data_IF_661618850183
#
_entry.id   IF_661618850183
#
_cell.length_a   1.000
_cell.length_b   1.000
_cell.length_c   1.000
_cell.angle_alpha   90.00
_cell.angle_beta   90.00
_cell.angle_gamma   90.00
#
_symmetry.space_group_name_H-M   'P 1'
#
loop_
_entity.id
_entity.type
_entity.pdbx_description
1 polymer ?
#
# COMPACT_ATOMS: atom_id res chain seq x y z
N UNK A 1 -5.01 13.97 -46.67
CA UNK A 1 -4.03 13.18 -46.03
C UNK A 1 -3.67 13.94 -45.10
N UNK A 2 -4.04 14.61 -43.87
CA UNK A 2 -3.36 15.18 -43.01
C UNK A 2 -2.81 13.92 -42.27
N UNK A 3 -1.40 13.62 -41.95
CA UNK A 3 -0.92 12.92 -40.66
C UNK A 3 -0.80 13.96 -39.80
N UNK A 4 -1.17 13.99 -39.33
CA UNK A 4 -1.34 14.33 -37.65
C UNK A 4 -0.17 13.67 -36.93
N UNK A 5 0.28 14.21 -36.36
CA UNK A 5 1.57 13.76 -35.58
C UNK A 5 1.89 12.89 -34.77
N UNK A 6 2.28 11.95 -34.42
CA UNK A 6 2.71 11.40 -33.17
C UNK A 6 3.45 12.35 -32.40
N UNK A 7 3.01 12.85 -31.36
CA UNK A 7 3.48 13.54 -30.15
C UNK A 7 3.90 12.05 -29.47
N UNK A 8 5.46 12.07 -29.52
CA UNK A 8 5.81 11.03 -28.31
C UNK A 8 6.16 11.92 -26.82
N UNK A 9 4.94 11.66 -26.25
CA UNK A 9 4.78 12.32 -24.87
C UNK A 9 6.16 11.59 -24.18
N UNK A 10 6.78 12.58 -24.24
CA UNK A 10 7.79 12.71 -23.49
C UNK A 10 7.28 12.75 -21.66
N UNK A 11 7.43 11.37 -21.06
CA UNK A 11 6.32 10.78 -19.57
C UNK A 11 6.96 11.58 -18.68
N UNK A 12 7.02 13.23 -18.39
CA UNK A 12 7.36 13.67 -17.37
C UNK A 12 7.11 12.88 -15.84
N UNK A 13 7.59 12.50 -15.13
CA UNK A 13 7.84 11.50 -14.30
C UNK A 13 6.38 12.55 -13.45
N UNK A 14 5.27 11.52 -12.94
CA UNK A 14 3.97 11.51 -12.88
C UNK A 14 4.54 11.91 -11.02
N UNK A 15 3.90 12.69 -10.36
CA UNK A 15 4.51 12.43 -8.68
C UNK A 15 2.81 12.31 -8.27
N UNK A 16 2.73 11.59 -7.00
CA UNK A 16 1.11 11.43 -6.82
C UNK A 16 1.35 11.57 -5.62
N UNK A 17 0.37 11.83 -4.84
CA UNK A 17 0.26 12.15 -2.80
C UNK A 17 0.13 13.52 -2.70
N UNK A 18 -0.15 14.07 -1.56
CA UNK A 18 -0.49 15.43 -1.02
C UNK A 18 0.76 16.32 -0.83
N UNK A 19 1.57 15.23 -1.16
CA UNK A 19 3.39 16.09 -0.90
C UNK A 19 4.13 15.62 -2.10
N UNK A 20 3.63 15.08 -3.42
CA UNK A 20 4.16 15.10 -4.85
C UNK A 20 5.14 14.33 -4.50
N UNK A 21 5.82 12.98 -3.58
CA UNK A 21 6.94 12.51 -3.56
C UNK A 21 6.80 10.95 -3.71
N UNK A 22 5.72 10.76 -4.30
CA UNK A 22 5.53 9.61 -4.79
C UNK A 22 5.55 9.51 -6.58
N UNK A 23 6.65 8.42 -6.89
CA UNK A 23 7.06 8.43 -8.51
C UNK A 23 6.41 7.19 -9.38
N UNK A 24 5.70 7.31 -9.66
CA UNK A 24 4.80 6.24 -10.44
C UNK A 24 4.45 6.76 -11.65
N UNK A 25 5.11 5.77 -13.04
CA UNK A 25 4.47 5.53 -14.14
C UNK A 25 2.89 5.39 -14.28
N UNK A 26 2.57 5.95 -15.51
CA UNK A 26 1.01 5.69 -15.55
C UNK A 26 0.23 3.69 -15.58
N UNK A 27 1.12 3.23 -16.42
CA UNK A 27 1.27 1.63 -16.05
C UNK A 27 1.16 1.34 -14.43
N UNK A 28 2.45 1.27 -13.71
CA UNK A 28 2.28 0.59 -12.11
C UNK A 28 0.77 1.83 -11.71
N UNK A 29 0.63 2.66 -11.73
CA UNK A 29 -0.35 3.51 -10.97
C UNK A 29 -2.02 2.60 -11.83
N UNK A 30 -1.85 2.22 -13.07
CA UNK A 30 -3.18 1.42 -13.33
C UNK A 30 -3.33 0.22 -12.94
N UNK A 31 -2.17 -0.40 -12.61
CA UNK A 31 -1.76 -1.63 -12.05
C UNK A 31 -2.45 -1.66 -10.68
N UNK A 32 -1.84 -0.89 -9.83
CA UNK A 32 -2.09 -0.29 -8.54
C UNK A 32 -3.75 -0.22 -8.09
N UNK A 33 -4.54 0.32 -9.25
CA UNK A 33 -5.85 0.53 -9.49
C UNK A 33 -6.32 -0.06 -9.57
N UNK A 34 -6.04 -1.52 -10.48
CA UNK A 34 -7.12 -2.07 -10.39
C UNK A 34 -7.04 -3.54 -9.51
N UNK A 35 -5.76 -3.71 -8.58
CA UNK A 35 -5.47 -4.78 -7.57
C UNK A 35 -5.77 -3.89 -6.03
N UNK A 36 -5.93 -2.87 -6.22
CA UNK A 36 -6.36 -2.17 -4.61
C UNK A 36 -7.71 -1.45 -4.90
N UNK A 37 -7.78 -1.29 -5.84
CA UNK A 37 -9.38 -0.47 -6.53
C UNK A 37 -9.24 1.34 -5.67
N UNK A 38 -10.45 1.39 -4.85
CA UNK A 38 -10.76 2.59 -4.25
C UNK A 38 -9.07 2.92 -3.19
N UNK A 39 -8.70 1.49 -2.92
CA UNK A 39 -7.39 1.84 -1.38
C UNK A 39 -6.17 2.32 -1.93
N UNK A 40 -6.47 2.56 -3.17
CA UNK A 40 -4.99 3.06 -4.00
C UNK A 40 -4.36 4.58 -3.83
N UNK A 41 -5.76 5.28 -3.74
CA UNK A 41 -5.45 6.50 -3.33
C UNK A 41 -4.98 6.40 -1.86
N UNK A 42 -5.51 6.08 -1.20
CA UNK A 42 -5.43 5.61 0.66
C UNK A 42 -4.06 5.40 0.29
N UNK A 43 -3.29 4.71 0.00
CA UNK A 43 -2.10 3.92 -0.25
C UNK A 43 -1.30 5.01 -0.44
N UNK A 44 -1.11 5.70 -1.30
CA UNK A 44 -0.61 6.67 -2.32
C UNK A 44 -0.49 7.68 -0.50
N UNK A 45 -1.25 8.34 -0.44
CA UNK A 45 -1.40 9.16 0.81
C UNK A 45 -1.06 8.56 1.64
N UNK A 46 -1.08 7.83 2.28
CA UNK A 46 0.08 6.96 3.51
C UNK A 46 0.99 7.12 2.94
N UNK A 47 1.77 6.33 1.88
CA UNK A 47 3.51 6.83 1.68
C UNK A 47 3.90 8.00 1.71
N UNK A 48 2.98 8.60 1.30
CA UNK A 48 3.19 10.21 0.86
C UNK A 48 3.55 10.62 1.87
N UNK A 49 2.41 10.56 2.57
CA UNK A 49 3.05 11.28 4.23
C UNK A 49 3.88 10.42 5.43
N UNK A 50 4.26 9.06 5.07
CA UNK A 50 5.28 8.67 5.92
C UNK A 50 6.36 8.72 5.29
N UNK A 51 6.97 9.22 4.22
CA UNK A 51 7.88 9.50 3.72
C UNK A 51 8.16 10.49 4.08
N UNK A 52 7.08 11.74 3.90
CA UNK A 52 7.51 12.92 4.54
C UNK A 52 7.51 13.37 6.26
N UNK A 53 7.17 12.23 6.67
CA UNK A 53 7.00 11.97 8.00
C UNK A 53 8.28 11.42 8.88
N UNK A 54 8.93 10.64 8.36
CA UNK A 54 9.97 9.98 8.44
C UNK A 54 11.24 9.55 8.27
N UNK A 55 11.15 10.48 7.16
CA UNK A 55 12.12 10.88 6.30
C UNK A 55 12.61 10.15 5.36
N UNK A 56 11.81 9.02 5.00
CA UNK A 56 12.47 7.93 4.50
C UNK A 56 11.84 7.72 3.04
N UNK A 57 12.98 7.29 2.03
CA UNK A 57 12.84 7.50 0.46
C UNK A 57 12.85 6.31 0.27
N UNK A 58 12.05 5.60 -0.77
CA UNK A 58 12.16 4.50 -1.43
C UNK A 58 12.06 4.30 -2.73
N UNK A 59 13.37 3.92 -3.70
CA UNK A 59 13.40 3.49 -4.96
C UNK A 59 12.50 3.53 -5.82
N UNK A 60 11.60 2.45 -5.33
CA UNK A 60 10.35 1.75 -5.72
C UNK A 60 9.06 2.23 -5.14
N UNK A 61 8.18 3.01 -5.19
CA UNK A 61 7.26 3.09 -4.64
C UNK A 61 5.96 1.98 -5.05
N UNK A 62 6.17 1.47 -6.50
CA UNK A 62 5.37 0.86 -6.84
C UNK A 62 4.67 -0.82 -5.99
N UNK A 63 6.01 -1.36 -5.70
CA UNK A 63 6.35 -2.59 -4.96
C UNK A 63 6.48 -1.96 -3.77
N UNK A 64 6.85 -0.91 -3.02
CA UNK A 64 6.25 -0.50 -1.09
C UNK A 64 4.96 -1.04 -1.31
N UNK A 65 4.09 0.18 -2.34
CA UNK A 65 2.70 0.52 -1.93
C UNK A 65 1.63 -1.34 -2.02
N UNK A 66 2.74 -1.80 -3.20
CA UNK A 66 2.26 -3.85 -2.79
C UNK A 66 2.64 -4.27 -1.72
N UNK A 67 3.37 -4.27 -0.97
CA UNK A 67 3.97 -5.06 0.23
C UNK A 67 3.05 -4.54 0.95
N UNK A 68 2.57 -3.19 1.34
CA UNK A 68 2.02 -2.61 2.15
C UNK A 68 0.31 -3.14 2.32
N UNK A 69 0.15 -3.32 1.46
CA UNK A 69 -1.36 -3.92 0.65
C UNK A 69 -1.76 -5.33 0.97
N UNK A 70 -1.14 -5.82 0.59
CA UNK A 70 -0.47 -7.58 1.08
C UNK A 70 -0.48 -7.65 2.44
N UNK A 71 0.44 -7.00 3.26
CA UNK A 71 0.64 -6.92 4.58
C UNK A 71 -0.88 -6.36 5.72
N UNK A 72 -1.33 -5.51 5.03
CA UNK A 72 -2.85 -4.82 5.55
C UNK A 72 -3.77 -6.37 5.74
N UNK A 73 -3.80 -6.61 4.49
CA UNK A 73 -4.47 -7.60 4.08
C UNK A 73 -4.52 -9.06 5.30
N UNK A 74 -3.08 -8.90 5.59
CA UNK A 74 -2.60 -10.39 6.19
C UNK A 74 -2.81 -10.07 7.56
N UNK A 75 -2.82 -9.23 8.28
CA UNK A 75 -3.36 -8.33 9.30
C UNK A 75 -4.64 -8.16 9.59
N UNK A 76 -5.60 -8.24 8.70
CA UNK A 76 -6.80 -7.96 8.91
C UNK A 76 -7.20 -10.07 8.82
N UNK A 77 -7.42 -10.27 8.36
CA UNK A 77 -7.26 -11.62 7.98
C UNK A 77 -6.88 -12.41 9.63
N UNK A 78 -5.63 -12.21 10.06
CA UNK A 78 -4.84 -12.45 11.28
C UNK A 78 -5.71 -12.00 12.54
N UNK A 79 -5.91 -10.77 12.32
CA UNK A 79 -7.20 -10.38 13.23
C UNK A 79 -8.14 -11.17 13.42
N UNK A 80 -9.04 -11.49 12.51
CA UNK A 80 -9.89 -12.39 12.38
C UNK A 80 -10.20 -13.57 12.82
N UNK A 81 -8.74 -14.25 12.35
CA UNK A 81 -8.42 -15.89 13.25
C UNK A 81 -7.93 -15.60 14.22
N UNK A 82 -7.24 -14.51 14.76
CA UNK A 82 -7.05 -14.07 16.49
C UNK A 82 -8.10 -13.96 17.11
N UNK A 83 -9.11 -13.08 16.92
CA UNK A 83 -10.12 -12.92 17.66
C UNK A 83 -11.55 -14.39 17.53
N UNK A 84 -10.98 -15.32 17.36
CA UNK A 84 -11.44 -16.83 17.05
C UNK A 84 -10.92 -17.38 18.95
N UNK A 85 -9.88 -17.42 18.85
CA UNK A 85 -8.80 -17.81 19.89
C UNK A 85 -9.29 -16.48 21.69
N UNK A 86 -9.97 -17.11 21.85
CA UNK A 86 -10.83 -16.29 22.63
C UNK A 86 -10.10 -17.31 24.07
N UNK A 87 -9.10 -17.43 24.78
CA UNK A 87 -8.83 -18.37 25.55
C UNK A 87 -9.85 -19.19 26.86
N UNK A 88 -9.91 -20.09 26.41
CA UNK A 88 -11.06 -21.02 27.50
C UNK A 88 -10.78 -21.15 28.76
N UNK A 89 -11.24 -20.41 29.66
CA UNK A 89 -11.52 -20.63 31.00
C UNK A 89 -11.02 -21.67 31.78
N UNK A 90 -10.51 -22.80 30.74
CA UNK A 90 -9.52 -23.41 31.14
C UNK A 90 -8.14 -23.61 31.21
N UNK A 91 -7.53 -22.61 30.17
CA UNK A 91 -6.22 -22.07 30.72
C UNK A 91 -6.11 -21.63 31.54
N UNK A 92 -6.88 -20.45 32.13
CA UNK A 92 -6.82 -19.72 33.34
C UNK A 92 -6.66 -20.36 34.76
N UNK A 93 -7.43 -22.04 34.70
CA UNK A 93 -7.25 -22.67 35.75
C UNK A 93 -6.16 -23.65 36.11
N UNK A 94 -5.33 -23.79 34.48
CA UNK A 94 -4.26 -24.43 35.02
C UNK A 94 -2.70 -23.85 35.09
N UNK A 95 -3.06 -23.23 36.80
CA UNK A 95 -2.19 -22.58 37.59
C UNK A 95 -0.84 -23.30 37.31
N UNK A 96 0.10 -23.30 36.28
CA UNK A 96 1.49 -23.62 36.62
C UNK A 96 2.52 -21.98 36.84
N UNK A 97 2.44 -21.28 37.61
CA UNK A 97 3.31 -20.65 38.20
C UNK A 97 4.13 -21.43 39.86
N UNK A 98 5.32 -21.38 39.43
CA UNK A 98 6.48 -22.20 39.61
C UNK A 98 6.13 -23.02 40.88
#
# INVERSE_FOLDING_TARGET
>A
MEKEGEIKEMSTPIFYGEFQNIKLNDEEYHNLKEKMQTHTDTMIEKLSRYMKSSGKTYQDHYATLLHWYEKDKEKLQKKMNDRSRVPTIEEYMRGDTL
#
